data_IF_125612605461
#
_entry.id   IF_125612605461
#
_cell.length_a   1.000
_cell.length_b   1.000
_cell.length_c   1.000
_cell.angle_alpha   90.00
_cell.angle_beta   90.00
_cell.angle_gamma   90.00
#
_symmetry.space_group_name_H-M   'P 1'
#
loop_
_entity.id
_entity.type
_entity.pdbx_description
1 polymer ?
#
# COMPACT_ATOMS: atom_id res chain seq x y z
N UNK A 1 7.90 13.92 4.71
CA UNK A 1 8.45 13.26 3.56
C UNK A 1 9.74 12.69 3.13
N UNK A 2 9.51 12.19 1.81
CA UNK A 2 10.85 11.17 1.35
C UNK A 2 11.76 11.86 1.40
N UNK A 3 12.79 11.10 1.21
CA UNK A 3 14.13 11.32 1.01
C UNK A 3 14.73 12.69 -0.29
N UNK A 4 13.64 12.49 -1.17
CA UNK A 4 13.60 13.16 -2.45
C UNK A 4 13.09 14.26 -2.26
N UNK A 5 12.50 14.47 -1.40
CA UNK A 5 11.55 15.84 -0.72
C UNK A 5 10.11 15.56 -0.82
N UNK A 6 9.43 14.76 -1.78
CA UNK A 6 7.91 14.79 -1.82
C UNK A 6 6.95 14.21 -0.64
N UNK A 7 5.72 14.59 -0.59
CA UNK A 7 5.26 14.28 0.50
C UNK A 7 4.80 13.55 0.53
N UNK A 8 5.47 12.88 2.37
CA UNK A 8 4.21 11.52 2.50
C UNK A 8 2.73 11.58 2.71
N UNK A 9 1.91 11.60 1.87
CA UNK A 9 0.63 11.55 1.73
C UNK A 9 -0.28 9.79 1.82
N UNK A 10 -1.70 10.50 1.57
CA UNK A 10 -2.48 8.86 1.17
C UNK A 10 -1.89 8.39 0.19
N UNK A 11 -1.70 9.91 -0.85
CA UNK A 11 -1.65 9.34 -2.29
C UNK A 11 -0.07 8.04 -2.71
N UNK A 12 1.04 8.72 -1.99
CA UNK A 12 1.86 8.06 -1.71
C UNK A 12 2.01 6.55 -1.63
N UNK A 13 0.74 6.09 -0.42
CA UNK A 13 0.41 5.10 0.44
C UNK A 13 -0.41 4.55 -0.77
N UNK A 14 -1.39 4.68 -1.33
CA UNK A 14 -2.03 4.32 -2.81
C UNK A 14 -0.91 3.72 -4.00
N UNK A 15 0.03 4.24 -4.30
CA UNK A 15 0.70 4.11 -5.14
C UNK A 15 1.57 3.06 -5.03
N UNK A 16 2.34 2.93 -3.56
CA UNK A 16 2.73 1.99 -3.59
C UNK A 16 2.64 0.31 -3.03
N UNK A 17 0.99 0.59 -2.37
CA UNK A 17 0.18 -0.82 -2.60
C UNK A 17 -0.31 -0.99 -3.42
N UNK A 18 -0.42 -0.37 -4.89
CA UNK A 18 -0.94 -0.83 -6.02
C UNK A 18 0.02 -1.35 -6.40
N UNK A 19 1.50 -0.67 -6.50
CA UNK A 19 2.67 -1.62 -7.32
C UNK A 19 3.02 -2.52 -6.66
N UNK A 20 2.65 -2.89 -5.26
CA UNK A 20 2.71 -4.39 -4.69
C UNK A 20 1.95 -5.41 -5.08
N UNK A 21 0.16 -4.71 -5.56
CA UNK A 21 -0.71 -5.72 -5.52
C UNK A 21 -0.52 -6.25 -7.61
N UNK A 22 0.29 -5.31 -8.11
CA UNK A 22 -0.19 -5.28 -9.55
C UNK A 22 1.25 -5.20 -10.37
N UNK A 23 2.20 -5.04 -9.81
CA UNK A 23 3.77 -5.54 -10.29
C UNK A 23 4.24 -6.75 -10.67
N UNK A 24 4.05 -6.92 -12.34
CA UNK A 24 4.68 -8.63 -12.67
C UNK A 24 5.29 -9.11 -11.68
N UNK A 25 5.62 -10.22 -11.04
CA UNK A 25 7.09 -10.68 -10.25
C UNK A 25 6.96 -10.26 -8.59
N UNK A 26 6.24 -9.41 -8.35
CA UNK A 26 5.91 -8.82 -6.98
C UNK A 26 5.61 -10.10 -6.11
N UNK A 27 6.67 -10.20 -5.25
CA UNK A 27 6.89 -10.91 -4.14
C UNK A 27 5.86 -10.50 -2.53
N UNK A 28 5.39 -9.47 -3.12
CA UNK A 28 4.46 -9.12 -2.33
C UNK A 28 3.22 -8.88 -2.40
N UNK A 29 2.75 -9.49 -3.93
CA UNK A 29 1.08 -9.35 -4.10
C UNK A 29 0.48 -10.36 -2.93
N UNK A 30 1.01 -11.84 -2.90
CA UNK A 30 0.76 -12.74 -2.00
C UNK A 30 0.43 -12.35 -0.64
N UNK A 31 1.33 -11.05 0.38
CA UNK A 31 1.42 -11.07 0.84
C UNK A 31 -0.53 -10.03 1.45
N UNK A 32 -0.53 -9.28 0.58
CA UNK A 32 -1.65 -8.47 0.59
C UNK A 32 -2.68 -8.93 -0.60
N UNK A 33 -3.31 -9.95 -1.21
CA UNK A 33 -3.93 -10.22 -2.06
C UNK A 33 -5.58 -10.46 -1.29
N UNK A 34 -5.97 -10.20 -0.21
CA UNK A 34 -6.82 -9.51 -0.04
C UNK A 34 -7.45 -8.34 0.11
N UNK A 35 -6.32 -7.67 -0.28
CA UNK A 35 -6.59 -6.16 -0.61
C UNK A 35 -7.32 -6.10 -2.46
N UNK A 36 -8.54 -5.53 -2.16
CA UNK A 36 -9.52 -5.74 -3.44
C UNK A 36 -8.66 -4.19 -3.97
N UNK A 37 -9.27 -2.86 -3.18
CA UNK A 37 -8.90 -1.58 -4.13
C UNK A 37 -8.36 -0.78 -2.51
N UNK A 38 -7.71 0.30 -2.89
CA UNK A 38 -6.91 1.42 -1.82
C UNK A 38 -7.85 2.75 -2.52
N UNK A 39 -8.12 3.45 -1.31
CA UNK A 39 -8.97 4.66 -1.37
C UNK A 39 -8.04 5.70 -0.36
N UNK A 40 -8.33 6.27 -1.17
CA UNK A 40 -7.64 8.36 -0.78
C UNK A 40 -8.96 9.15 -0.43
N UNK A 41 -9.79 9.05 0.60
CA UNK A 41 -10.77 9.63 0.87
C UNK A 41 -10.28 10.99 1.90
N UNK A 42 -8.95 11.16 2.03
CA UNK A 42 -8.74 12.58 2.42
C UNK A 42 -6.84 12.79 2.38
N UNK A 43 -6.42 13.48 2.53
CA UNK A 43 -5.05 13.78 2.28
C UNK A 43 -3.81 12.79 3.34
N UNK A 44 -4.74 12.20 4.57
CA UNK A 44 -3.80 11.57 5.52
C UNK A 44 -4.97 10.41 5.57
N UNK A 45 -5.63 10.29 4.86
CA UNK A 45 -6.48 9.05 5.25
C UNK A 45 -6.31 7.58 4.25
N UNK A 46 -6.26 6.79 4.34
CA UNK A 46 -6.13 5.43 3.54
C UNK A 46 -7.34 4.62 3.56
N UNK A 47 -8.31 3.92 2.78
CA UNK A 47 -9.32 3.20 3.01
C UNK A 47 -8.87 1.77 2.60
N UNK A 48 -8.31 1.06 2.69
CA UNK A 48 -8.06 -1.15 2.04
C UNK A 48 -10.11 -1.13 1.96
N UNK A 49 -10.25 -1.93 0.85
CA UNK A 49 -11.63 -2.36 0.69
C UNK A 49 -11.07 -3.55 0.24
N UNK A 50 -11.44 -4.70 1.49
CA UNK A 50 -10.87 -6.31 0.94
C UNK A 50 -12.14 -7.27 0.39
N UNK A 51 -11.28 -7.88 0.20
CA UNK A 51 -12.16 -9.50 -0.84
C UNK A 51 -13.12 -10.03 0.45
N UNK A 52 -12.31 -10.15 1.06
CA UNK A 52 -12.87 -11.41 1.81
C UNK A 52 -12.28 -10.60 3.86
N UNK A 53 -12.71 -10.92 4.96
CA UNK A 53 -11.94 -10.59 6.14
C UNK A 53 -10.65 -11.10 6.02
N UNK A 54 -9.30 -10.41 6.80
CA UNK A 54 -8.21 -10.46 7.10
C UNK A 54 -7.50 -9.88 7.96
N UNK A 55 -7.98 -10.88 9.18
CA UNK A 55 -6.73 -10.72 10.27
C UNK A 55 -5.24 -10.23 10.27
N UNK A 56 -4.56 -11.28 9.75
CA UNK A 56 -2.81 -11.07 9.42
C UNK A 56 -3.06 -9.92 9.14
N UNK A 57 -3.87 -9.46 7.87
CA UNK A 57 -3.34 -8.31 7.06
C UNK A 57 -2.26 -7.08 8.11
N UNK A 58 -2.80 -6.58 8.86
CA UNK A 58 -2.12 -5.37 9.56
C UNK A 58 -0.49 -6.18 10.05
N UNK A 59 -0.38 -7.32 10.05
CA UNK A 59 0.87 -7.72 10.46
C UNK A 59 1.69 -7.73 9.20
N UNK A 60 1.17 -8.02 8.60
CA UNK A 60 1.56 -8.14 6.89
C UNK A 60 2.17 -6.39 6.27
N UNK A 61 1.36 -5.82 6.48
CA UNK A 61 1.58 -4.53 6.26
C UNK A 61 2.65 -3.73 7.98
N UNK A 62 2.51 -4.32 8.64
CA UNK A 62 3.64 -4.04 9.92
C UNK A 62 5.19 -4.18 8.87
N UNK A 63 5.12 -5.26 8.31
CA UNK A 63 6.39 -5.47 7.24
C UNK A 63 6.92 -4.99 6.01
N UNK A 64 7.43 -5.81 4.88
CA UNK A 64 8.13 -4.93 3.82
C UNK A 64 6.83 -4.96 3.24
N UNK A 65 5.34 -6.08 3.10
CA UNK A 65 4.18 -5.67 2.19
C UNK A 65 3.80 -4.19 2.63
N UNK A 66 3.67 -3.43 3.67
CA UNK A 66 3.37 -2.47 3.88
C UNK A 66 4.68 -0.92 4.11
N UNK A 67 5.78 -1.12 3.06
CA UNK A 67 7.12 -0.12 2.90
C UNK A 67 6.11 0.59 2.41
N UNK A 68 6.38 1.85 2.06
CA UNK A 68 5.76 3.21 1.55
C UNK A 68 7.03 3.62 0.16
N UNK A 69 7.32 3.48 -0.08
CA UNK A 69 8.23 4.12 -1.32
C UNK A 69 7.22 5.74 -1.78
N UNK A 70 9.21 6.40 -1.92
CA UNK A 70 8.38 8.23 -2.88
C UNK A 70 7.25 7.14 -4.33
N UNK A 71 6.65 8.30 -4.69
CA UNK A 71 6.33 7.93 -5.59
C UNK A 71 6.98 8.30 -7.19
N UNK A 72 8.11 8.84 -6.79
CA UNK A 72 9.25 9.11 -7.89
C UNK A 72 10.23 8.27 -8.03
N UNK A 73 10.38 6.63 -7.64
CA UNK A 73 10.81 5.98 -7.32
C UNK A 73 11.11 4.36 -8.24
#
# INVERSE_FOLDING_TARGET
RFSDGTPLDAAAVKTSLDRHLHLEGSGRASEIDSVRKVTTPGKYTVRLHLKHPDTPLLGRLANTAGLIMSPTA
#
